data_IF_033164380583
#
_entry.id   IF_033164380583
#
_cell.length_a   1.000
_cell.length_b   1.000
_cell.length_c   1.000
_cell.angle_alpha   90.00
_cell.angle_beta   90.00
_cell.angle_gamma   90.00
#
_symmetry.space_group_name_H-M   'P 1'
#
loop_
_entity.id
_entity.type
_entity.pdbx_description
1 polymer ?
#
# COMPACT_ATOMS: atom_id res chain seq x y z
N UNK A 1 -14.68 6.05 -19.97
CA UNK A 1 -14.67 5.27 -18.11
C UNK A 1 -13.20 6.57 -17.90
N UNK A 2 -13.40 6.78 -16.45
CA UNK A 2 -11.96 7.34 -16.32
C UNK A 2 -11.12 6.26 -16.11
N UNK A 3 -10.18 6.24 -16.19
CA UNK A 3 -8.84 5.32 -16.09
C UNK A 3 -8.79 5.68 -14.12
N UNK A 4 -9.06 4.30 -13.28
CA UNK A 4 -8.58 4.74 -12.31
C UNK A 4 -6.99 4.68 -11.44
N UNK A 5 -7.19 5.40 -10.89
CA UNK A 5 -5.85 5.15 -9.89
C UNK A 5 -5.45 4.28 -9.26
N UNK A 6 -4.38 3.38 -9.69
CA UNK A 6 -4.16 2.50 -8.77
C UNK A 6 -2.76 2.34 -7.50
N UNK A 7 -3.24 2.63 -6.15
CA UNK A 7 -2.34 2.71 -5.15
C UNK A 7 -2.07 1.47 -4.59
N UNK A 8 -0.41 0.97 -4.77
CA UNK A 8 -0.45 0.03 -3.68
C UNK A 8 -0.39 0.34 -2.53
N UNK A 9 -0.29 -0.22 -1.22
CA UNK A 9 -0.44 -0.01 0.28
C UNK A 9 0.37 -0.82 0.97
N UNK A 10 1.74 -0.33 1.31
CA UNK A 10 2.26 -0.89 1.88
C UNK A 10 2.25 -0.32 3.45
N UNK A 11 2.07 -0.90 4.81
CA UNK A 11 1.75 -0.13 5.94
C UNK A 11 3.13 -0.42 6.93
N UNK A 12 4.30 -1.48 6.23
CA UNK A 12 5.36 -1.28 7.11
C UNK A 12 5.39 -2.14 8.37
N UNK A 13 6.07 -1.10 9.35
CA UNK A 13 6.78 -1.57 10.34
C UNK A 13 6.54 -0.53 11.63
N UNK A 14 6.49 -0.93 13.06
CA UNK A 14 6.46 0.07 13.70
C UNK A 14 4.78 0.26 14.00
N UNK A 15 4.41 2.05 13.90
CA UNK A 15 3.61 2.72 13.71
C UNK A 15 2.90 2.82 12.42
N UNK A 16 3.58 2.23 11.48
CA UNK A 16 3.35 2.10 9.64
C UNK A 16 1.79 1.61 9.76
N UNK A 17 1.30 0.01 10.54
CA UNK A 17 -0.12 -0.10 9.80
C UNK A 17 -1.32 0.93 10.63
N UNK A 18 -1.01 1.72 12.13
CA UNK A 18 -1.96 2.06 12.34
C UNK A 18 -2.04 3.46 11.82
N UNK A 19 -1.29 4.13 11.74
CA UNK A 19 -1.14 5.33 10.22
C UNK A 19 -1.59 5.25 8.81
N UNK A 20 -1.28 4.26 8.27
CA UNK A 20 -1.74 4.11 7.15
C UNK A 20 -3.19 3.42 7.41
N UNK A 21 -3.52 2.75 8.13
CA UNK A 21 -4.63 2.36 8.38
C UNK A 21 -5.93 3.94 7.92
N UNK A 22 -5.26 4.89 9.04
CA UNK A 22 -6.06 6.12 9.00
C UNK A 22 -6.18 7.08 7.98
N UNK A 23 -4.77 6.46 7.24
CA UNK A 23 -4.71 7.53 5.57
C UNK A 23 -5.30 6.42 4.74
N UNK A 24 -6.18 5.19 4.46
CA UNK A 24 -6.65 4.52 3.20
C UNK A 24 -8.03 5.03 4.31
N UNK A 25 -8.72 4.80 5.70
CA UNK A 25 -10.30 5.69 5.79
C UNK A 25 -10.20 6.92 5.62
N UNK A 26 -9.27 8.00 5.65
CA UNK A 26 -9.26 9.41 4.58
C UNK A 26 -9.32 9.18 3.33
N UNK A 27 -9.01 8.01 2.80
CA UNK A 27 -8.92 8.02 0.92
C UNK A 27 -10.24 7.96 0.46
N UNK A 28 -11.24 6.79 1.45
CA UNK A 28 -12.31 6.28 1.18
C UNK A 28 -13.25 7.14 1.83
N UNK A 29 -13.36 7.68 2.17
CA UNK A 29 -14.04 8.86 2.46
C UNK A 29 -13.85 9.42 1.42
N UNK A 30 -12.75 10.62 1.03
CA UNK A 30 -12.58 11.07 -0.65
C UNK A 30 -13.54 10.36 -1.90
N UNK A 31 -12.74 9.65 -1.89
CA UNK A 31 -13.16 8.29 -3.10
C UNK A 31 -14.99 8.40 -2.86
N UNK A 32 -15.62 8.42 -1.82
CA UNK A 32 -17.07 8.09 -1.53
C UNK A 32 -17.74 9.74 -1.95
N UNK A 33 -16.97 10.69 -1.29
CA UNK A 33 -17.60 12.08 -1.59
C UNK A 33 -17.78 12.73 -2.59
N UNK A 34 -16.61 12.77 -3.92
CA UNK A 34 -16.01 12.91 -4.79
C UNK A 34 -16.16 12.67 -5.81
N UNK A 35 -16.55 10.87 -5.92
CA UNK A 35 -16.81 10.01 -6.89
C UNK A 35 -15.23 9.70 -7.89
N UNK A 36 -14.23 9.73 -6.83
CA UNK A 36 -12.79 9.35 -6.94
C UNK A 36 -12.46 8.29 -7.52
N UNK A 37 -12.11 8.30 -9.13
CA UNK A 37 -12.23 6.88 -9.72
C UNK A 37 -10.26 6.31 -9.10
N UNK A 38 -10.56 5.86 -7.50
CA UNK A 38 -9.18 4.96 -7.04
C UNK A 38 -9.65 3.52 -6.72
N UNK A 39 -8.34 2.91 -6.29
CA UNK A 39 -8.68 1.63 -5.98
C UNK A 39 -7.07 1.14 -5.50
N UNK A 40 -6.90 0.31 -4.08
CA UNK A 40 -5.97 -0.13 -3.68
C UNK A 40 -5.65 -1.49 -3.32
N UNK A 41 -4.30 -1.58 -3.44
CA UNK A 41 -3.92 -2.88 -3.34
C UNK A 41 -3.25 -3.12 -1.87
N UNK A 42 -3.61 -3.92 -0.98
CA UNK A 42 -2.16 -4.07 0.17
C UNK A 42 -1.45 -5.29 0.46
N UNK A 43 -0.45 -4.74 0.25
CA UNK A 43 0.73 -5.95 0.06
C UNK A 43 1.10 -6.22 1.69
N UNK A 44 2.15 -6.95 1.89
CA UNK A 44 2.53 -7.64 3.17
C UNK A 44 3.88 -7.17 3.84
N UNK A 45 4.33 -6.70 2.86
CA UNK A 45 5.76 -6.24 2.46
C UNK A 45 6.05 -5.11 1.66
N UNK A 46 6.94 -4.43 2.16
CA UNK A 46 8.13 -4.45 3.30
C UNK A 46 7.59 -4.51 4.62
N UNK A 47 8.08 -5.63 5.23
CA UNK A 47 7.47 -5.12 6.73
C UNK A 47 9.00 -6.53 7.42
N UNK A 48 8.84 -6.07 8.66
CA UNK A 48 10.16 -7.60 9.68
C UNK A 48 9.73 -8.38 9.90
N UNK A 49 7.77 -8.56 9.67
CA UNK A 49 7.39 -9.78 9.37
C UNK A 49 7.15 -11.03 8.58
N UNK A 50 7.24 -9.76 7.52
CA UNK A 50 7.79 -10.72 5.83
C UNK A 50 8.89 -11.03 5.48
N UNK A 51 10.03 -10.35 6.37
CA UNK A 51 11.50 -10.61 6.61
C UNK A 51 11.73 -11.85 7.39
N UNK A 52 10.97 -11.74 8.48
CA UNK A 52 11.16 -13.23 9.65
C UNK A 52 10.58 -14.60 8.74
N UNK A 53 9.68 -14.41 8.05
CA UNK A 53 8.80 -15.88 7.11
C UNK A 53 9.56 -16.10 5.72
N UNK A 54 10.60 -15.27 5.32
CA UNK A 54 11.17 -15.22 4.15
C UNK A 54 12.19 -15.00 3.60
N UNK A 55 12.63 -14.53 4.71
CA UNK A 55 14.52 -14.01 4.91
C UNK A 55 14.92 -13.00 3.57
N UNK A 56 13.99 -12.61 3.31
CA UNK A 56 13.90 -11.31 2.63
C UNK A 56 12.76 -10.31 2.73
N UNK A 57 13.66 -8.64 2.52
CA UNK A 57 12.46 -7.45 3.21
C UNK A 57 11.21 -7.76 1.97
N UNK A 58 11.20 -8.41 0.63
CA UNK A 58 10.12 -7.71 -0.10
C UNK A 58 10.49 -9.06 -1.69
N UNK A 59 9.73 -9.59 -1.91
CA UNK A 59 9.95 -10.46 -3.31
C UNK A 59 10.57 -10.59 -4.34
N UNK A 60 11.21 -11.15 -4.80
CA UNK A 60 11.84 -10.99 -5.67
C UNK A 60 11.19 -10.25 -6.84
N UNK A 61 9.93 -10.31 -7.26
CA UNK A 61 9.10 -10.27 -8.58
C UNK A 61 8.53 -8.59 -7.64
N UNK A 62 8.82 -7.83 -6.81
CA UNK A 62 8.16 -6.94 -6.39
C UNK A 62 8.06 -5.41 -7.09
N UNK A 63 8.85 -5.12 -7.07
CA UNK A 63 8.74 -3.90 -8.35
C UNK A 63 8.30 -4.61 -9.79
N UNK A 64 8.38 -5.51 -10.10
CA UNK A 64 7.11 -5.92 -11.37
C UNK A 64 5.60 -5.70 -10.90
N UNK A 65 5.06 -6.05 -9.81
CA UNK A 65 4.19 -6.03 -8.82
C UNK A 65 3.84 -4.09 -8.90
N UNK A 66 4.70 -3.70 -8.31
CA UNK A 66 4.45 -2.06 -8.24
C UNK A 66 4.50 -1.45 -9.64
N UNK A 67 5.16 -1.68 -10.50
CA UNK A 67 4.76 -1.09 -11.98
C UNK A 67 3.84 -0.83 -12.23
N UNK A 68 2.76 -1.84 -12.32
CA UNK A 68 1.16 -1.95 -12.25
C UNK A 68 0.72 -0.93 -11.50
N UNK A 69 1.21 -0.08 -10.44
CA UNK A 69 0.07 0.92 -9.91
C UNK A 69 0.80 2.08 -10.02
N UNK A 70 0.25 3.38 -10.04
CA UNK A 70 0.17 4.72 -10.01
C UNK A 70 0.81 5.76 -8.67
N UNK A 71 1.09 5.22 -7.77
CA UNK A 71 1.17 5.73 -6.87
C UNK A 71 1.61 4.42 -5.43
N UNK A 72 2.50 4.41 -4.52
CA UNK A 72 2.68 3.92 -3.48
C UNK A 72 2.18 4.49 -2.25
N UNK A 73 1.41 3.85 -1.15
CA UNK A 73 1.45 4.59 0.22
C UNK A 73 1.95 3.52 0.93
N UNK A 74 3.29 4.37 1.21
CA UNK A 74 4.11 3.50 2.54
C UNK A 74 4.04 3.78 3.97
N UNK A 75 3.96 3.50 4.63
CA UNK A 75 3.92 3.96 5.60
C UNK A 75 5.27 3.63 6.67
N UNK A 76 5.59 2.87 8.07
CA UNK A 76 7.30 2.67 8.14
C UNK A 76 7.83 1.72 8.20
N UNK A 77 8.90 2.02 7.74
CA UNK A 77 10.15 1.15 7.58
C UNK A 77 11.46 1.19 9.01
N UNK A 78 11.58 0.30 9.33
CA UNK A 78 12.71 0.31 10.70
C UNK A 78 13.37 -1.27 10.55
#
# INVERSE_FOLDING_TARGET
>A
MAQKTRIAVTPGDGIGPEVVAEAVHCLETLRKRHDLPMEWTRFPWPSHAWHEENGESMPADALDQLKSYDAILLGALG
#
